data_IF_380450146417
#
_entry.id   IF_380450146417
#
_cell.length_a   1.000
_cell.length_b   1.000
_cell.length_c   1.000
_cell.angle_alpha   90.00
_cell.angle_beta   90.00
_cell.angle_gamma   90.00
#
_symmetry.space_group_name_H-M   'P 1'
#
loop_
_entity.id
_entity.type
_entity.pdbx_description
1 polymer ?
#
# COMPACT_ATOMS: atom_id res chain seq x y z
N UNK A 1 14.89 14.64 4.90
CA UNK A 1 14.29 16.20 4.75
C UNK A 1 13.53 16.23 6.42
N UNK A 2 13.17 14.97 7.11
CA UNK A 2 12.55 15.17 8.13
C UNK A 2 13.00 14.13 9.16
N UNK A 3 13.49 13.43 8.74
CA UNK A 3 13.63 12.08 10.04
C UNK A 3 12.32 11.59 10.36
N UNK A 4 11.14 11.55 9.64
CA UNK A 4 10.11 10.94 10.05
C UNK A 4 9.92 9.25 10.64
N UNK A 5 9.42 8.67 10.95
CA UNK A 5 9.07 7.15 10.84
C UNK A 5 8.39 6.41 9.28
N UNK A 6 8.96 5.85 9.14
CA UNK A 6 8.48 4.79 7.49
C UNK A 6 8.66 5.22 6.77
N UNK A 7 10.10 5.40 6.58
CA UNK A 7 10.15 6.22 5.29
C UNK A 7 11.03 4.69 4.51
N UNK A 8 10.29 4.53 3.29
CA UNK A 8 11.44 3.19 2.44
C UNK A 8 11.64 3.52 0.69
N UNK A 9 12.50 2.94 0.70
CA UNK A 9 12.90 2.71 -0.64
C UNK A 9 12.49 1.17 -1.35
N UNK A 10 12.21 1.67 -2.08
CA UNK A 10 11.12 0.53 -2.97
C UNK A 10 10.94 0.28 -4.44
N UNK A 11 11.24 -0.80 -4.74
CA UNK A 11 11.20 -1.33 -6.03
C UNK A 11 10.36 -2.62 -6.33
N UNK A 12 9.75 -2.58 -7.06
CA UNK A 12 8.77 -3.75 -8.11
C UNK A 12 9.35 -3.77 -9.38
N UNK A 13 9.51 -5.43 -9.51
CA UNK A 13 9.27 -5.50 -10.91
C UNK A 13 8.75 -7.00 -11.42
N UNK A 14 8.35 -6.96 -12.75
CA UNK A 14 7.26 -7.90 -13.28
C UNK A 14 7.72 -7.74 -14.91
N UNK A 15 7.34 -9.23 -15.75
CA UNK A 15 7.28 -9.14 -17.44
C UNK A 15 6.70 -7.61 -18.20
N UNK A 16 7.73 -7.33 -19.23
CA UNK A 16 6.88 -5.99 -19.48
C UNK A 16 5.25 -6.33 -19.85
N UNK A 17 4.61 -5.25 -19.56
CA UNK A 17 3.05 -5.02 -19.77
C UNK A 17 2.73 -5.28 -18.53
N UNK A 18 3.69 -6.41 -17.44
CA UNK A 18 2.31 -6.63 -16.56
C UNK A 18 2.02 -5.73 -15.36
N UNK A 19 2.28 -4.59 -15.21
CA UNK A 19 2.35 -3.81 -14.39
C UNK A 19 1.60 -2.48 -15.03
N UNK A 20 0.35 -2.08 -14.41
CA UNK A 20 -0.43 -0.86 -14.64
C UNK A 20 0.36 0.63 -14.96
N UNK A 21 0.80 0.79 -16.23
CA UNK A 21 0.88 1.81 -16.70
C UNK A 21 0.06 3.33 -16.03
N UNK A 22 0.20 3.58 -14.55
CA UNK A 22 -0.29 4.88 -14.12
C UNK A 22 0.18 6.18 -14.06
N UNK A 23 -0.54 6.86 -15.05
CA UNK A 23 -0.27 8.28 -15.19
C UNK A 23 0.19 9.08 -13.77
N UNK A 24 0.80 10.14 -13.68
CA UNK A 24 0.89 10.58 -12.58
C UNK A 24 -0.30 11.53 -11.95
N UNK A 25 -1.00 10.94 -11.56
CA UNK A 25 -2.25 11.13 -11.02
C UNK A 25 -2.65 11.01 -9.43
N UNK A 26 -3.45 11.64 -8.95
CA UNK A 26 -4.07 10.60 -7.47
C UNK A 26 -4.94 9.18 -8.03
N UNK A 27 -4.67 8.75 -7.16
CA UNK A 27 -5.96 7.36 -7.27
C UNK A 27 -6.52 7.30 -5.59
N UNK A 28 -7.80 6.64 -6.11
CA UNK A 28 -8.32 6.24 -4.60
C UNK A 28 -7.75 4.64 -4.46
N UNK A 29 -7.90 3.99 -2.99
CA UNK A 29 -7.09 3.21 -2.62
C UNK A 29 -8.23 2.32 -1.40
N UNK A 30 -8.32 1.43 -1.83
CA UNK A 30 -8.78 0.32 -0.57
C UNK A 30 -7.90 -0.81 -0.42
N UNK A 31 -7.73 -1.75 0.57
CA UNK A 31 -7.01 -2.56 0.88
C UNK A 31 -6.89 -3.35 1.92
N UNK A 32 -7.37 -4.59 2.30
CA UNK A 32 -6.79 -5.41 2.99
C UNK A 32 -5.82 -6.75 2.79
N UNK A 33 -5.29 -6.74 4.04
CA UNK A 33 -4.50 -8.38 4.01
C UNK A 33 -4.92 -9.47 2.91
N UNK A 34 -4.40 -10.98 3.38
CA UNK A 34 -4.76 -12.33 3.17
C UNK A 34 -6.03 -12.50 4.19
N UNK A 35 -6.52 -13.91 3.72
CA UNK A 35 -7.52 -14.84 4.42
C UNK A 35 -9.03 -14.19 4.70
N UNK A 36 -9.30 -13.20 3.86
CA UNK A 36 -10.70 -12.54 3.74
C UNK A 36 -11.47 -13.37 1.91
N UNK A 37 -12.67 -13.81 2.15
CA UNK A 37 -13.17 -14.13 0.93
C UNK A 37 -13.09 -12.87 -0.03
N UNK A 38 -12.92 -13.40 -1.37
CA UNK A 38 -12.93 -12.48 -2.63
C UNK A 38 -14.21 -11.41 -2.45
N UNK A 39 -13.96 -10.10 -2.84
CA UNK A 39 -14.85 -9.50 -3.04
C UNK A 39 -15.08 -8.91 -1.37
N UNK A 40 -14.96 -9.01 -0.58
CA UNK A 40 -14.97 -8.47 1.13
C UNK A 40 -14.98 -7.20 1.05
N UNK A 41 -13.84 -5.88 -0.07
CA UNK A 41 -14.18 -4.51 -0.36
C UNK A 41 -14.38 -4.22 -1.41
N UNK A 42 -14.82 -3.09 -1.85
CA UNK A 42 -15.37 -2.56 -2.99
C UNK A 42 -14.98 -0.92 -2.90
N UNK A 43 -14.61 -0.48 -3.68
CA UNK A 43 -14.05 0.92 -4.02
C UNK A 43 -15.85 1.96 -4.38
N UNK A 44 -16.65 1.25 -4.57
CA UNK A 44 -17.85 1.83 -4.55
C UNK A 44 -19.05 1.36 -3.92
N UNK A 45 -18.89 1.22 -2.54
CA UNK A 45 -19.73 1.24 -1.44
C UNK A 45 -19.15 2.49 -0.50
N UNK A 46 -19.61 2.71 0.41
CA UNK A 46 -19.20 4.02 1.90
C UNK A 46 -17.97 2.98 2.70
N UNK A 47 -17.47 3.94 3.07
CA UNK A 47 -16.04 3.20 4.02
C UNK A 47 -17.22 2.40 5.46
N UNK A 48 -18.35 2.82 5.53
CA UNK A 48 -18.94 2.30 6.50
C UNK A 48 -19.36 0.89 5.85
N UNK A 49 -19.69 0.79 5.09
CA UNK A 49 -20.44 -0.66 4.38
C UNK A 49 -18.98 -1.61 3.82
N UNK A 50 -18.17 -1.11 3.63
CA UNK A 50 -16.81 -1.67 3.72
C UNK A 50 -16.02 -2.26 4.90
N UNK A 51 -16.65 -1.24 6.63
CA UNK A 51 -15.77 -1.79 7.60
C UNK A 51 -16.78 -2.84 8.28
N UNK A 52 -18.18 -2.73 7.54
CA UNK A 52 -18.93 -3.75 8.13
C UNK A 52 -19.01 -5.24 7.86
N UNK A 53 -18.81 -5.04 6.32
CA UNK A 53 -18.53 -6.25 5.50
C UNK A 53 -17.16 -7.04 6.53
N UNK A 54 -16.19 -6.19 6.53
CA UNK A 54 -14.56 -6.40 6.96
C UNK A 54 -14.95 -7.23 8.44
N UNK A 55 -15.66 -7.00 9.19
CA UNK A 55 -15.92 -6.90 10.35
C UNK A 55 -16.56 -8.49 10.91
N UNK A 56 -17.69 -8.37 9.67
CA UNK A 56 -18.45 -9.24 9.90
C UNK A 56 -17.67 -10.42 8.93
N UNK A 57 -16.23 -10.46 7.89
CA UNK A 57 -15.69 -11.57 7.66
C UNK A 57 -14.70 -11.37 8.57
N UNK A 58 -14.19 -11.19 9.34
CA UNK A 58 -13.31 -11.15 10.35
C UNK A 58 -13.89 -11.67 11.67
N UNK A 59 -14.86 -11.46 11.78
CA UNK A 59 -16.28 -12.46 13.21
C UNK A 59 -15.92 -11.52 14.15
N UNK A 60 -15.87 -9.83 13.83
CA UNK A 60 -15.74 -9.32 15.14
C UNK A 60 -16.62 -7.69 15.05
N UNK A 61 -16.95 -6.88 15.60
CA UNK A 61 -17.03 -5.65 15.70
C UNK A 61 -16.37 -4.79 15.22
N UNK A 62 -16.99 -4.04 14.15
CA UNK A 62 -16.53 -2.49 13.61
C UNK A 62 -15.60 -1.61 14.66
N UNK A 63 -15.46 -1.62 16.03
CA UNK A 63 -14.75 -1.18 16.82
C UNK A 63 -13.38 -1.98 16.94
N UNK A 64 -13.86 -3.01 16.45
CA UNK A 64 -12.12 -3.61 16.83
C UNK A 64 -11.66 -3.67 15.47
N UNK A 65 -11.94 -2.86 14.44
CA UNK A 65 -11.20 -2.71 13.39
C UNK A 65 -10.22 -1.17 13.28
N UNK A 66 -9.33 -1.40 12.84
CA UNK A 66 -8.22 -0.02 12.66
C UNK A 66 -8.28 0.47 11.20
N UNK A 67 -8.63 1.52 10.80
CA UNK A 67 -8.29 1.65 9.30
C UNK A 67 -6.90 2.69 9.35
N UNK A 68 -6.07 2.53 8.44
CA UNK A 68 -5.25 3.42 8.14
C UNK A 68 -5.58 4.76 7.08
N UNK A 69 -5.31 5.83 7.35
CA UNK A 69 -5.33 7.18 6.41
C UNK A 69 -4.44 7.78 6.42
N UNK A 70 -4.11 8.87 5.52
CA UNK A 70 -3.28 9.72 5.55
C UNK A 70 -4.25 10.94 5.98
N UNK A 71 -3.00 11.45 6.77
CA UNK A 71 -3.09 12.76 7.53
C UNK A 71 -3.03 14.00 6.38
N UNK A 72 -4.07 13.93 5.79
CA UNK A 72 -4.42 15.47 4.55
C UNK A 72 -5.73 15.85 4.57
N UNK A 73 -5.90 17.19 4.20
CA UNK A 73 -7.27 17.79 4.21
C UNK A 73 -8.43 17.37 2.99
N UNK A 74 -8.00 16.65 1.78
CA UNK A 74 -8.76 16.06 1.26
C UNK A 74 -9.51 15.01 1.89
N UNK A 75 -8.97 13.82 2.56
CA UNK A 75 -9.62 12.93 3.51
C UNK A 75 -10.31 13.30 4.89
N UNK A 76 -10.93 14.88 5.22
CA UNK A 76 -11.35 15.10 6.38
C UNK A 76 -12.77 14.65 6.44
N UNK A 77 -13.22 14.33 5.36
CA UNK A 77 -14.94 13.38 4.84
C UNK A 77 -14.65 12.19 5.93
N UNK A 78 -13.76 11.51 4.68
CA UNK A 78 -13.22 10.30 4.73
C UNK A 78 -13.12 9.64 6.28
N UNK A 79 -12.37 10.64 7.44
CA UNK A 79 -11.99 10.51 8.53
C UNK A 79 -13.16 10.68 9.30
N UNK A 80 -14.06 11.47 9.26
CA UNK A 80 -15.63 11.88 9.69
C UNK A 80 -16.46 10.49 9.29
N UNK A 81 -16.27 9.90 8.32
CA UNK A 81 -17.19 8.63 7.88
C UNK A 81 -16.98 7.57 8.73
N UNK A 82 -15.76 7.29 9.04
CA UNK A 82 -14.64 6.45 9.68
C UNK A 82 -15.19 6.27 10.98
N UNK A 83 -14.60 7.39 11.79
CA UNK A 83 -14.99 7.71 12.58
C UNK A 83 -16.31 7.41 13.45
N UNK A 84 -17.41 7.57 12.49
CA UNK A 84 -18.84 7.41 12.93
C UNK A 84 -19.17 6.60 13.06
N UNK A 85 -18.40 4.79 12.15
CA UNK A 85 -18.67 3.54 12.51
C UNK A 85 -18.43 3.14 13.80
N UNK A 86 -17.55 3.96 14.62
CA UNK A 86 -16.81 3.28 15.95
C UNK A 86 -15.39 3.00 15.39
N UNK A 87 -14.67 2.28 14.11
CA UNK A 87 -13.87 1.86 14.49
C UNK A 87 -12.49 2.96 14.20
N UNK A 88 -11.32 2.59 15.11
CA UNK A 88 -10.39 3.11 14.86
C UNK A 88 -9.77 3.32 13.86
N UNK A 89 -9.16 4.48 14.13
CA UNK A 89 -7.83 5.50 13.32
C UNK A 89 -6.64 5.40 12.73
N UNK A 90 -5.98 5.00 12.49
CA UNK A 90 -4.36 5.27 12.74
C UNK A 90 -3.86 6.38 11.48
N UNK A 91 -3.68 7.11 12.09
CA UNK A 91 -3.34 8.90 11.22
C UNK A 91 -1.68 8.67 10.53
N UNK A 92 -1.91 8.45 9.06
CA UNK A 92 -0.17 8.68 8.71
C UNK A 92 0.39 9.82 7.84
N UNK A 93 1.19 10.40 8.23
CA UNK A 93 1.80 11.65 7.39
C UNK A 93 2.49 11.10 6.09
N UNK A 94 2.82 10.33 6.02
CA UNK A 94 3.27 9.79 4.35
C UNK A 94 3.70 8.36 4.41
N UNK A 95 3.63 7.34 2.71
CA UNK A 95 3.81 6.34 2.75
C UNK A 95 2.79 5.26 2.64
N UNK A 96 1.53 5.81 1.72
CA UNK A 96 0.83 4.60 1.63
C UNK A 96 1.14 3.55 0.98
N UNK A 97 2.26 3.32 0.83
CA UNK A 97 2.58 2.02 0.47
C UNK A 97 2.42 0.98 1.67
N UNK A 98 3.79 1.88 2.71
CA UNK A 98 3.98 0.83 3.16
C UNK A 98 2.34 0.64 4.64
N UNK A 99 1.55 1.95 4.33
CA UNK A 99 -0.01 1.66 4.87
C UNK A 99 -1.03 0.83 4.42
N UNK A 100 -0.76 -0.02 2.93
CA UNK A 100 -1.08 -0.86 2.53
C UNK A 100 -0.29 -2.18 2.77
N UNK A 101 1.24 -2.52 2.57
CA UNK A 101 1.81 -3.17 3.56
C UNK A 101 0.84 -4.24 4.95
N UNK A 102 1.19 -2.98 5.87
CA UNK A 102 0.53 -2.96 7.00
C UNK A 102 -0.47 -4.16 7.51
N UNK A 103 -1.80 -4.06 6.12
CA UNK A 103 -2.93 -4.53 6.43
C UNK A 103 -2.74 -6.38 6.21
N UNK A 104 -1.26 -6.73 5.86
CA UNK A 104 -1.44 -8.16 5.58
C UNK A 104 -0.67 -8.54 6.58
N UNK A 105 -0.46 -8.38 8.12
CA UNK A 105 -0.11 -8.64 9.03
C UNK A 105 -0.69 -7.97 10.48
N UNK A 106 -2.57 -7.79 10.42
CA UNK A 106 -2.88 -7.13 11.30
C UNK A 106 -2.78 -7.34 12.81
N UNK A 107 -2.27 -8.02 13.27
CA UNK A 107 -2.00 -8.93 14.11
C UNK A 107 -0.42 -8.40 15.05
N UNK A 108 0.83 -8.00 13.95
CA UNK A 108 1.71 -7.09 14.22
C UNK A 108 1.26 -5.63 14.23
N UNK A 109 1.26 -5.33 13.02
CA UNK A 109 0.82 -4.15 12.78
C UNK A 109 -0.38 -3.03 13.43
N UNK A 110 -1.42 -3.82 14.12
CA UNK A 110 -2.76 -3.22 13.96
C UNK A 110 -3.41 -2.39 13.27
N UNK A 111 -3.49 -2.67 11.69
CA UNK A 111 -3.89 -2.07 10.46
C UNK A 111 -4.61 -3.33 10.04
N UNK A 112 -5.97 -2.70 9.84
CA UNK A 112 -7.00 -4.21 9.04
C UNK A 112 -7.04 -3.68 8.32
N UNK A 113 -6.86 -1.99 7.82
CA UNK A 113 -7.65 -2.12 6.10
C UNK A 113 -7.11 -0.63 6.02
N UNK A 114 -6.28 -0.35 4.81
CA UNK A 114 -5.93 1.07 4.18
C UNK A 114 -7.20 1.70 3.20
N UNK A 115 -7.89 2.92 3.67
CA UNK A 115 -8.58 3.60 2.44
C UNK A 115 -8.02 4.99 2.20
N UNK A 116 -8.23 5.38 1.48
CA UNK A 116 -7.87 6.81 1.12
C UNK A 116 -7.84 7.09 -0.32
N UNK A 117 -6.92 8.36 -0.64
CA UNK A 117 -6.59 8.93 -1.31
C UNK A 117 -4.40 9.12 -2.16
N UNK A 118 -4.19 8.35 -2.83
CA UNK A 118 -2.68 8.51 -3.00
C UNK A 118 -2.65 8.51 -4.12
N UNK A 119 -0.99 8.78 -4.52
CA UNK A 119 -0.55 8.63 -6.14
C UNK A 119 -0.68 7.54 -6.32
N UNK A 120 -1.17 7.43 -7.82
CA UNK A 120 -1.22 6.65 -8.66
C UNK A 120 -0.03 5.53 -8.87
N UNK A 121 1.06 6.14 -9.27
CA UNK A 121 2.33 5.09 -9.25
C UNK A 121 2.44 4.07 -7.48
N UNK A 122 1.98 5.05 -6.68
CA UNK A 122 2.26 4.12 -4.83
C UNK A 122 1.47 3.13 -4.86
N UNK A 123 0.53 3.37 -5.57
CA UNK A 123 -1.18 2.04 -5.24
C UNK A 123 -0.59 1.05 -6.64
N UNK A 124 0.15 1.43 -7.39
CA UNK A 124 0.52 -0.03 -8.32
C UNK A 124 1.93 -0.59 -7.55
N UNK A 125 2.30 -0.11 -6.91
CA UNK A 125 3.66 -0.83 -6.20
C UNK A 125 3.20 -1.60 -4.84
N UNK A 126 2.39 -0.69 -4.25
CA UNK A 126 1.51 -1.08 -2.90
C UNK A 126 0.85 -2.69 -3.97
N UNK A 127 -0.13 -2.39 -4.49
CA UNK A 127 -0.52 -3.55 -5.40
C UNK A 127 0.38 -4.74 -6.03
N UNK A 128 1.45 -3.89 -6.07
CA UNK A 128 2.71 -5.13 -6.04
C UNK A 128 3.01 -6.18 -5.14
N UNK A 129 3.12 -5.53 -3.91
CA UNK A 129 3.35 -6.11 -2.36
C UNK A 129 2.39 -7.05 -2.43
N UNK A 130 1.36 -6.46 -2.49
CA UNK A 130 -0.18 -7.38 -1.72
C UNK A 130 -0.27 -8.32 -2.80
N UNK A 131 0.30 -8.52 -4.23
CA UNK A 131 0.05 -9.47 -5.09
C UNK A 131 1.08 -10.98 -4.34
N UNK A 132 2.52 -10.35 -3.98
CA UNK A 132 3.22 -11.51 -3.29
C UNK A 132 2.61 -12.08 -2.42
N UNK A 133 2.67 -11.24 -1.09
CA UNK A 133 1.84 -11.36 -0.05
C UNK A 133 0.50 -12.20 0.09
N UNK A 134 -0.50 -11.86 -0.73
CA UNK A 134 -1.97 -12.65 -0.79
C UNK A 134 -2.89 -10.92 0.03
N UNK A 135 -3.61 -10.82 -0.34
CA UNK A 135 -4.90 -9.81 0.28
C UNK A 135 -5.66 -9.32 -1.25
N UNK A 136 -6.39 -8.28 -0.98
CA UNK A 136 -7.24 -7.63 -1.80
C UNK A 136 -6.65 -6.01 -1.68
N UNK A 137 -7.05 -5.47 -3.15
CA UNK A 137 -6.97 -4.30 -3.54
C UNK A 137 -7.65 -3.52 -4.41
N UNK A 138 -8.49 -2.49 -4.30
CA UNK A 138 -9.06 -1.74 -5.37
C UNK A 138 -8.11 -0.44 -5.59
N UNK A 139 -8.30 0.04 -7.00
CA UNK A 139 -8.03 1.47 -6.86
C UNK A 139 -8.54 1.54 -8.19
N UNK A 140 -8.88 3.29 -7.97
CA UNK A 140 -9.46 4.22 -8.99
C UNK A 140 -9.03 5.49 -9.48
N UNK A 141 -8.46 5.47 -10.27
CA UNK A 141 -7.56 7.10 -10.85
C UNK A 141 -8.81 7.99 -11.08
N UNK A 142 -7.70 9.24 -10.36
CA UNK A 142 -8.90 10.14 -10.23
C UNK A 142 -8.52 11.26 -11.54
N UNK A 143 -9.53 11.45 -12.22
CA UNK A 143 -9.00 11.97 -13.81
C UNK A 143 -10.08 13.16 -14.11
N UNK A 144 -9.46 13.74 -13.09
CA UNK A 144 -10.95 14.82 -12.61
C UNK A 144 -10.70 16.27 -13.38
N UNK A 145 -9.65 16.32 -14.70
CA UNK A 145 -9.48 17.32 -15.27
C UNK A 145 -9.21 16.75 -17.11
N UNK A 146 -9.82 17.64 -18.09
CA UNK A 146 -9.93 16.90 -19.24
C UNK A 146 -8.35 16.65 -19.71
N UNK A 147 -7.59 17.21 -19.58
CA UNK A 147 -6.09 16.81 -19.77
C UNK A 147 -5.55 15.43 -19.16
N UNK A 148 -6.32 15.24 -17.82
CA UNK A 148 -5.87 14.34 -17.44
C UNK A 148 -6.40 12.98 -17.73
N UNK A 149 -7.80 12.92 -18.32
CA UNK A 149 -8.69 12.22 -19.23
C UNK A 149 -7.47 11.90 -20.02
N UNK A 150 -7.52 12.56 -21.27
CA UNK A 150 -6.76 13.09 -22.34
C UNK A 150 -4.95 12.27 -22.26
N UNK A 151 -4.56 12.49 -21.19
CA UNK A 151 -3.40 11.78 -20.67
C UNK A 151 -3.68 10.20 -20.42
N UNK A 152 -4.16 9.77 -19.63
CA UNK A 152 -4.67 8.47 -19.52
C UNK A 152 -5.24 7.67 -20.55
N UNK A 153 -5.59 8.02 -21.37
CA UNK A 153 -6.20 7.77 -22.21
C UNK A 153 -5.42 7.25 -24.11
N UNK A 154 -4.22 8.33 -23.45
CA UNK A 154 -3.21 7.67 -24.17
C UNK A 154 -2.15 6.55 -23.66
N UNK A 155 -2.30 6.20 -22.51
CA UNK A 155 -1.23 5.34 -21.89
C UNK A 155 -2.55 3.94 -21.71
N UNK A 156 -3.89 3.88 -22.57
CA UNK A 156 -4.17 2.75 -22.92
C UNK A 156 -5.46 2.65 -21.87
N UNK A 157 -6.01 3.64 -21.21
CA UNK A 157 -6.96 4.00 -20.06
C UNK A 157 -8.29 4.63 -20.87
N UNK A 158 -9.02 3.83 -21.42
CA UNK A 158 -10.73 4.07 -21.99
C UNK A 158 -11.62 4.67 -20.92
N UNK A 159 -12.05 4.23 -20.03
CA UNK A 159 -12.34 4.54 -19.02
C UNK A 159 -12.10 4.86 -18.14
N UNK A 160 -12.57 6.22 -17.53
CA UNK A 160 -11.91 7.31 -16.84
C UNK A 160 -12.55 6.73 -14.68
N UNK A 161 -13.54 5.76 -14.84
CA UNK A 161 -14.09 5.60 -13.69
C UNK A 161 -13.77 4.07 -13.36
N UNK A 162 -13.08 3.47 -14.10
CA UNK A 162 -12.30 2.01 -14.07
C UNK A 162 -11.81 1.85 -12.46
N UNK A 163 -12.39 0.72 -11.85
CA UNK A 163 -12.19 0.17 -10.96
C UNK A 163 -11.16 -0.93 -11.19
N UNK A 164 -10.33 -0.56 -11.09
CA UNK A 164 -8.54 -1.78 -11.01
C UNK A 164 -8.60 -2.72 -9.86
N UNK A 165 -8.75 -3.97 -10.02
CA UNK A 165 -8.03 -4.85 -8.85
C UNK A 165 -6.62 -4.85 -8.78
N UNK A 166 -6.29 -5.62 -7.84
CA UNK A 166 -4.87 -5.96 -7.16
C UNK A 166 -4.31 -6.39 -8.40
N UNK A 167 -4.77 -7.21 -8.75
CA UNK A 167 -4.34 -8.41 -10.34
C UNK A 167 -4.52 -7.46 -11.67
N UNK A 168 -5.10 -6.59 -11.25
CA UNK A 168 -5.30 -5.46 -12.96
C UNK A 168 -4.40 -4.26 -12.29
N UNK A 169 -3.68 -4.32 -11.21
CA UNK A 169 -2.61 -3.56 -11.29
C UNK A 169 -0.88 -3.85 -11.35
N UNK A 170 -0.95 -5.07 -10.94
CA UNK A 170 0.50 -6.02 -10.90
C UNK A 170 0.02 -7.36 -11.10
N UNK A 171 0.20 -7.69 -12.30
CA UNK A 171 -0.14 -9.08 -12.82
C UNK A 171 1.17 -9.93 -13.23
N UNK A 172 1.15 -11.48 -13.68
CA UNK A 172 2.25 -12.31 -13.81
C UNK A 172 2.97 -12.83 -12.55
N UNK A 173 4.60 -13.11 -12.74
CA UNK A 173 4.74 -12.86 -11.76
C UNK A 173 5.74 -11.84 -11.26
N UNK A 174 5.36 -11.53 -10.27
CA UNK A 174 5.86 -9.91 -9.38
C UNK A 174 6.78 -10.39 -8.54
N UNK A 175 7.69 -9.37 -8.53
CA UNK A 175 9.09 -9.21 -6.99
C UNK A 175 8.82 -7.94 -6.45
N UNK A 176 8.62 -8.01 -5.03
CA UNK A 176 8.53 -6.46 -4.80
C UNK A 176 9.94 -6.80 -3.87
N UNK A 177 10.92 -5.54 -3.44
CA UNK A 177 11.97 -5.53 -2.19
C UNK A 177 11.41 -3.96 -1.62
N UNK A 178 11.73 -3.70 -0.79
CA UNK A 178 11.61 -2.60 0.01
C UNK A 178 12.84 -2.82 1.00
N UNK A 179 13.12 -1.44 1.72
CA UNK A 179 14.51 -1.62 2.46
C UNK A 179 14.23 -0.15 3.80
N UNK A 180 14.10 -0.30 4.35
CA UNK A 180 13.66 0.58 5.48
C UNK A 180 14.70 1.95 5.72
N UNK A 181 14.75 3.17 5.37
CA UNK A 181 15.67 4.13 5.51
C UNK A 181 15.55 4.56 6.57
N UNK A 182 14.06 5.32 7.26
CA UNK A 182 14.08 5.54 8.65
C UNK A 182 13.53 3.91 9.22
N UNK A 183 13.25 3.88 10.80
CA UNK A 183 12.65 3.03 11.83
C UNK A 183 11.17 3.40 11.56
N UNK A 184 10.84 2.16 11.06
CA UNK A 184 9.08 2.36 10.72
C UNK A 184 8.46 0.49 11.65
N UNK A 185 7.36 0.74 11.31
CA UNK A 185 7.16 -0.60 11.97
C UNK A 185 7.55 -2.14 11.38
N UNK A 186 7.83 -2.20 10.12
CA UNK A 186 7.98 -3.52 9.54
C UNK A 186 9.52 -3.14 8.80
N UNK A 187 10.29 -2.29 8.56
CA UNK A 187 11.78 -2.48 8.23
C UNK A 187 12.24 -1.02 9.50
N UNK A 188 13.53 -1.74 9.40
CA UNK A 188 14.67 -0.91 10.19
C UNK A 188 14.72 0.60 9.37
N UNK A 189 15.30 1.90 10.03
CA UNK A 189 16.18 2.36 9.07
C UNK A 189 17.29 2.22 9.02
N UNK A 190 18.35 2.65 8.12
CA UNK A 190 19.78 2.56 8.11
C UNK A 190 20.66 2.47 9.61
N UNK A 191 21.36 1.90 9.72
CA UNK A 191 22.10 2.27 11.09
C UNK A 191 24.11 2.44 10.64
N UNK A 192 24.24 3.26 10.93
CA UNK A 192 25.49 3.91 10.97
C UNK A 192 26.81 3.65 12.16
N UNK A 193 27.67 2.37 11.97
CA UNK A 193 28.48 2.50 12.93
C UNK A 193 29.98 2.93 12.39
N UNK A 194 31.12 2.97 13.46
CA UNK A 194 32.09 3.37 12.66
C UNK A 194 33.04 2.54 11.67
N UNK A 195 32.43 1.30 11.41
CA UNK A 195 33.15 0.19 10.48
C UNK A 195 31.96 -0.63 9.64
N UNK A 196 30.69 0.07 9.75
CA UNK A 196 29.91 -0.79 9.66
C UNK A 196 28.26 -0.04 9.05
N UNK A 197 27.72 -0.76 7.91
CA UNK A 197 26.33 -0.09 8.06
C UNK A 197 25.28 -1.15 7.79
N UNK A 198 24.39 -0.74 8.76
CA UNK A 198 23.55 -2.12 8.42
C UNK A 198 22.25 -1.42 7.82
N UNK A 199 21.80 -2.22 7.00
CA UNK A 199 20.09 -1.95 5.99
C UNK A 199 19.32 -3.51 6.76
N UNK A 200 17.94 -3.34 6.87
CA UNK A 200 17.02 -3.83 7.01
C UNK A 200 15.89 -4.04 5.33
N UNK A 201 15.96 -5.11 4.97
CA UNK A 201 14.87 -5.09 3.69
C UNK A 201 14.25 -6.60 3.29
N UNK A 202 13.10 -6.72 2.86
CA UNK A 202 12.32 -7.49 2.82
C UNK A 202 12.43 -7.72 0.99
N UNK A 203 12.54 -8.82 0.72
CA UNK A 203 12.33 -9.27 -0.39
C UNK A 203 11.21 -10.37 -0.83
N UNK A 204 9.88 -10.17 -1.66
CA UNK A 204 9.01 -11.23 -1.86
C UNK A 204 8.86 -11.30 -3.18
N UNK A 205 8.42 -12.58 -3.57
CA UNK A 205 7.93 -13.07 -5.13
C UNK A 205 6.23 -13.85 -5.31
N UNK A 206 5.66 -13.30 -6.37
CA UNK A 206 4.25 -13.92 -6.36
C UNK A 206 4.42 -15.20 -6.74
N UNK A 207 5.19 -15.51 -7.39
CA UNK A 207 5.49 -17.54 -8.07
C UNK A 207 5.36 -18.48 -7.32
N UNK A 208 6.36 -17.95 -6.10
CA UNK A 208 7.18 -18.63 -4.91
C UNK A 208 5.88 -18.47 -3.53
N UNK A 209 5.64 -17.51 -3.54
CA UNK A 209 4.70 -16.99 -2.27
C UNK A 209 5.69 -16.97 -1.35
N UNK A 210 7.31 -17.11 -1.47
CA UNK A 210 8.08 -16.72 -0.50
C UNK A 210 8.35 -14.87 -0.14
N UNK A 211 8.33 -15.14 1.41
CA UNK A 211 8.85 -13.91 1.64
C UNK A 211 10.37 -13.77 2.47
N UNK A 212 10.96 -13.31 2.38
CA UNK A 212 12.34 -13.15 2.58
C UNK A 212 12.60 -11.64 3.52
N UNK A 213 13.24 -11.63 5.19
CA UNK A 213 13.74 -10.92 5.57
C UNK A 213 15.05 -10.98 5.42
N UNK A 214 16.03 -9.63 5.45
CA UNK A 214 17.44 -9.80 4.52
C UNK A 214 18.10 -8.31 5.72
N UNK A 215 18.39 -9.04 6.87
CA UNK A 215 19.45 -7.85 7.58
C UNK A 215 21.19 -8.08 6.97
N UNK A 216 21.25 -6.81 6.24
CA UNK A 216 22.77 -6.56 5.76
C UNK A 216 23.78 -6.12 6.68
N UNK A 217 25.17 -6.32 6.67
CA UNK A 217 25.78 -5.83 7.20
C UNK A 217 27.27 -5.13 6.31
N UNK A 218 27.24 -4.08 6.06
CA UNK A 218 28.05 -3.42 4.67
C UNK A 218 29.40 -3.11 5.55
N UNK A 219 30.53 -3.92 5.38
CA UNK A 219 31.42 -3.40 6.22
C UNK A 219 33.05 -2.82 5.10
N UNK A 220 32.36 -2.73 3.67
CA UNK A 220 33.06 -1.73 2.50
C UNK A 220 32.89 -0.68 2.66
N UNK A 221 33.28 0.62 3.67
CA UNK A 221 32.79 2.08 3.74
C UNK A 221 33.24 2.08 2.44
N UNK A 222 34.31 2.39 1.64
CA UNK A 222 34.44 2.97 0.87
C UNK A 222 33.85 2.50 -0.89
N UNK A 223 32.35 2.11 -0.61
CA UNK A 223 31.78 1.89 -1.91
C UNK A 223 30.09 2.85 -1.48
N UNK A 224 30.68 4.01 -0.31
CA UNK A 224 29.17 4.80 0.17
C UNK A 224 29.96 6.15 0.31
N UNK A 225 31.14 6.76 -0.10
CA UNK A 225 32.14 7.91 0.37
C UNK A 225 32.10 8.31 -1.12
#
# INVERSE_FOLDING_TARGET
>A
AKNLPNSLAVIALAERGKMLYAPDVYMEKIAIGPGYPEGTIDLNLSPAENLDRLAKARGVSVSDLTACIMDRPRHARLIEEVRATGAAIRLIGDGDVAGVIHTTDPQQTGIDIYIGIGGAPEGVLAAAALRCTGGQMQGRLLLDTPEKVARARKMGVEDPNKVYSMNEMASGDVIFAATGVTDGNMLSGVRFAPDSITTHTVVMRSSSRTIREIKAVHKDMEKFG
#
